data_IF_734506814663
#
_entry.id   IF_734506814663
#
_cell.length_a   1.000
_cell.length_b   1.000
_cell.length_c   1.000
_cell.angle_alpha   90.00
_cell.angle_beta   90.00
_cell.angle_gamma   90.00
#
_symmetry.space_group_name_H-M   'P 1'
#
loop_
_entity.id
_entity.type
_entity.pdbx_description
1 polymer ?
#
# COMPACT_ATOMS: atom_id res chain seq x y z
N UNK A 1 24.06 -10.37 0.99
CA UNK A 1 24.08 -10.19 2.37
C UNK A 1 23.41 -8.70 2.93
N UNK A 2 23.35 -8.14 1.46
CA UNK A 2 23.12 -6.13 1.96
C UNK A 2 21.36 -5.97 1.77
N UNK A 3 20.65 -6.92 0.75
CA UNK A 3 19.15 -6.75 1.00
C UNK A 3 18.38 -7.58 2.21
N UNK A 4 19.11 -8.40 2.83
CA UNK A 4 18.36 -9.07 3.88
C UNK A 4 18.67 -8.17 5.21
N UNK A 5 19.44 -7.58 5.88
CA UNK A 5 19.36 -6.54 6.66
C UNK A 5 18.56 -5.37 6.51
N UNK A 6 18.61 -4.73 5.20
CA UNK A 6 17.67 -3.95 4.76
C UNK A 6 16.11 -4.18 4.84
N UNK A 7 15.78 -5.64 4.21
CA UNK A 7 14.48 -6.22 4.65
C UNK A 7 13.85 -6.09 6.25
N UNK A 8 14.81 -5.89 6.86
CA UNK A 8 14.96 -6.53 8.64
C UNK A 8 14.63 -5.33 8.81
N UNK A 9 15.10 -4.00 8.35
CA UNK A 9 15.13 -3.20 9.30
C UNK A 9 14.49 -1.91 8.34
N UNK A 10 13.70 -2.11 7.69
CA UNK A 10 12.73 -1.71 6.36
C UNK A 10 11.22 -2.01 6.46
N UNK A 11 10.82 -2.42 7.61
CA UNK A 11 9.51 -3.80 7.85
C UNK A 11 8.16 -3.28 6.70
N UNK A 12 8.50 -1.95 6.80
CA UNK A 12 7.09 -1.20 5.64
C UNK A 12 7.65 -1.12 4.06
N UNK A 13 8.52 -1.29 3.52
CA UNK A 13 9.16 -1.12 2.43
C UNK A 13 8.57 -2.69 1.32
N UNK A 14 9.26 -2.28 0.36
CA UNK A 14 8.52 -3.39 -0.89
C UNK A 14 9.32 -4.61 -0.56
N UNK A 15 9.31 -6.20 -0.96
CA UNK A 15 9.73 -7.18 -0.35
C UNK A 15 10.25 -7.86 -1.56
N UNK A 16 9.56 -7.64 -2.31
CA UNK A 16 9.02 -8.82 -3.49
C UNK A 16 10.40 -8.57 -4.36
N UNK A 17 10.39 -10.02 -4.81
CA UNK A 17 11.60 -10.23 -5.97
C UNK A 17 11.23 -10.97 -7.12
N UNK A 18 11.35 -10.87 -7.78
CA UNK A 18 10.86 -11.63 -9.29
C UNK A 18 11.40 -13.08 -9.07
N UNK A 19 12.21 -13.59 -8.47
CA UNK A 19 12.31 -14.69 -8.33
C UNK A 19 11.76 -15.15 -7.26
N UNK A 20 10.67 -14.90 -6.52
CA UNK A 20 10.15 -15.04 -5.29
C UNK A 20 8.41 -15.57 -5.57
N UNK A 21 7.74 -15.52 -7.16
CA UNK A 21 6.77 -16.25 -7.05
C UNK A 21 6.11 -17.28 -6.97
N UNK A 22 5.13 -17.54 -6.61
CA UNK A 22 3.37 -16.42 -6.34
C UNK A 22 4.00 -15.40 -5.36
N UNK A 23 4.31 -14.07 -5.48
CA UNK A 23 3.97 -13.17 -4.49
C UNK A 23 2.88 -12.43 -4.46
N UNK A 24 2.16 -12.05 -2.60
CA UNK A 24 1.67 -10.84 -2.73
C UNK A 24 1.74 -10.04 -1.37
N UNK A 25 2.46 -8.57 -1.69
CA UNK A 25 2.39 -7.69 -0.59
C UNK A 25 0.88 -7.02 -0.63
N UNK A 26 0.61 -5.95 0.38
CA UNK A 26 0.12 -4.95 0.32
C UNK A 26 0.20 -4.21 1.60
N UNK A 27 0.14 -2.60 1.56
CA UNK A 27 0.08 -1.95 2.60
C UNK A 27 -1.16 -1.56 3.47
N UNK A 28 -1.38 -1.81 4.99
CA UNK A 28 -2.75 -1.13 5.42
C UNK A 28 -3.01 0.12 5.46
N UNK A 29 -3.86 1.30 4.84
CA UNK A 29 -4.08 2.39 5.36
C UNK A 29 -5.14 2.47 5.97
N UNK A 30 -5.44 2.80 7.05
CA UNK A 30 -6.73 3.31 7.63
C UNK A 30 -6.96 4.21 7.93
N UNK A 31 -7.94 4.97 7.56
CA UNK A 31 -8.12 6.44 7.57
C UNK A 31 -9.78 6.54 8.49
N UNK A 32 -9.78 7.66 9.11
CA UNK A 32 -11.26 8.09 10.08
C UNK A 32 -11.08 9.40 9.94
N UNK A 33 -11.90 10.18 9.80
CA UNK A 33 -11.83 11.49 10.14
C UNK A 33 -12.25 11.82 11.71
N UNK A 34 -11.90 12.73 12.21
CA UNK A 34 -12.72 13.72 13.47
C UNK A 34 -14.11 13.42 13.88
N UNK A 35 -15.20 12.88 12.72
CA UNK A 35 -16.25 12.97 12.51
C UNK A 35 -16.79 11.67 12.66
N UNK A 36 -15.59 10.76 12.27
CA UNK A 36 -15.88 9.40 12.12
C UNK A 36 -16.98 8.79 11.07
N UNK A 37 -17.39 9.53 10.53
CA UNK A 37 -18.59 9.68 9.40
C UNK A 37 -17.31 8.96 8.21
N UNK A 38 -16.15 9.43 7.65
CA UNK A 38 -15.49 9.00 7.17
C UNK A 38 -14.75 8.24 7.55
N UNK A 39 -14.86 6.91 7.27
CA UNK A 39 -13.52 5.76 7.71
C UNK A 39 -13.77 4.51 6.67
N UNK A 40 -12.12 4.74 5.72
CA UNK A 40 -12.12 4.27 4.79
C UNK A 40 -10.85 3.49 5.07
N UNK A 41 -10.62 1.96 4.62
CA UNK A 41 -9.31 1.55 4.48
C UNK A 41 -8.73 1.10 3.03
N UNK A 42 -7.38 1.47 2.67
CA UNK A 42 -6.96 1.66 1.44
C UNK A 42 -5.47 1.19 1.04
N UNK A 43 -5.96 0.07 0.70
CA UNK A 43 -4.95 -1.10 0.44
C UNK A 43 -4.15 -1.25 -1.26
N UNK A 44 -3.15 -0.08 -1.24
CA UNK A 44 -2.28 -0.21 -2.51
C UNK A 44 -1.73 -1.79 -2.02
N UNK A 45 -0.93 -2.32 -3.35
CA UNK A 45 -0.50 -3.75 -3.72
C UNK A 45 -0.25 -4.34 -4.38
N UNK A 46 0.64 -5.43 -5.31
CA UNK A 46 1.10 -6.18 -5.98
C UNK A 46 0.18 -7.76 -5.53
N UNK A 47 0.55 -7.94 -6.57
CA UNK A 47 0.25 -9.93 -6.88
C UNK A 47 0.56 -10.42 -8.07
N UNK A 48 1.43 -11.02 -8.17
CA UNK A 48 2.74 -11.44 -8.86
C UNK A 48 2.10 -13.08 -9.26
N UNK A 49 1.13 -13.75 -8.87
CA UNK A 49 0.13 -14.61 -9.49
C UNK A 49 0.50 -15.17 -10.80
N UNK A 50 0.78 -16.03 -11.42
CA UNK A 50 0.28 -16.85 -12.47
C UNK A 50 -0.74 -17.24 -13.05
N UNK A 51 -1.76 -17.34 -12.38
CA UNK A 51 -3.30 -17.39 -11.87
C UNK A 51 -4.44 -16.23 -11.86
N UNK A 52 -5.19 -16.80 -12.33
CA UNK A 52 -6.38 -15.48 -12.20
C UNK A 52 -6.57 -14.35 -12.98
N UNK A 53 -6.29 -12.68 -12.39
CA UNK A 53 -6.07 -11.98 -13.30
C UNK A 53 -4.83 -11.59 -13.76
N UNK A 54 -3.68 -12.57 -13.35
CA UNK A 54 -2.31 -12.44 -13.48
C UNK A 54 -1.51 -11.67 -12.90
N UNK A 55 -0.01 -11.37 -13.36
CA UNK A 55 0.17 -10.10 -12.58
C UNK A 55 0.20 -8.85 -12.46
N UNK A 56 -0.07 -8.68 -11.51
CA UNK A 56 -0.44 -6.93 -11.60
C UNK A 56 -0.24 -5.98 -10.06
N UNK A 57 -0.20 -4.69 -10.35
CA UNK A 57 -0.83 -3.56 -9.20
C UNK A 57 -1.94 -3.80 -8.65
N UNK A 58 -2.51 -3.65 -7.59
CA UNK A 58 -3.94 -3.40 -7.15
C UNK A 58 -4.01 -1.99 -6.11
N UNK A 59 -4.78 -1.40 -5.93
CA UNK A 59 -5.63 -0.61 -5.01
C UNK A 59 -6.81 -1.28 -4.58
N UNK A 60 -7.53 -1.83 -3.51
CA UNK A 60 -8.37 -2.28 -2.99
C UNK A 60 -9.16 -1.06 -2.13
N UNK A 61 -9.69 -0.80 -1.94
CA UNK A 61 -10.98 0.35 -0.91
C UNK A 61 -12.12 -0.59 -0.06
N UNK A 62 -11.96 -0.63 1.28
CA UNK A 62 -13.09 -0.74 1.80
C UNK A 62 -13.36 0.55 3.08
N UNK A 63 -14.88 0.32 2.44
CA UNK A 63 -15.78 1.54 2.90
C UNK A 63 -16.22 1.12 4.44
N UNK A 64 -15.92 1.70 5.32
CA UNK A 64 -15.93 1.30 6.73
C UNK A 64 -17.40 1.72 7.12
N UNK A 65 -18.49 2.65 6.53
CA UNK A 65 -19.61 2.63 6.67
C UNK A 65 -20.97 2.01 6.15
N UNK A 66 -20.03 1.46 4.87
CA UNK A 66 -20.93 0.65 4.19
C UNK A 66 -20.79 -0.79 4.19
N UNK A 67 -19.63 -1.18 4.49
CA UNK A 67 -19.23 -2.29 4.37
C UNK A 67 -18.58 -2.83 2.67
N UNK A 68 -19.09 -2.03 1.87
CA UNK A 68 -18.53 -2.12 0.42
C UNK A 68 -17.01 -2.29 0.30
N UNK A 69 -16.69 -2.93 -0.69
CA UNK A 69 -15.28 -3.28 -1.14
C UNK A 69 -15.39 -3.29 -2.33
N UNK A 70 -14.16 -2.24 -2.88
CA UNK A 70 -13.73 -1.71 -4.28
C UNK A 70 -11.73 -2.78 -4.73
N UNK A 71 -11.95 -3.03 -5.51
CA UNK A 71 -10.46 -3.85 -6.04
C UNK A 71 -10.17 -3.56 -7.53
N UNK A 72 -9.49 -2.58 -7.56
CA UNK A 72 -8.96 -1.99 -9.42
C UNK A 72 -7.75 -2.31 -9.39
N UNK A 73 -7.34 -3.09 -10.56
CA UNK A 73 -6.17 -3.71 -11.49
C UNK A 73 -5.70 -2.48 -11.72
N UNK A 74 -4.64 -2.62 -11.96
CA UNK A 74 -3.37 -2.07 -12.69
C UNK A 74 -2.76 -2.63 -13.25
N UNK A 75 -2.25 -2.34 -14.46
CA UNK A 75 -1.39 -3.36 -15.29
C UNK A 75 0.31 -3.22 -14.50
N UNK A 76 0.90 -4.35 -14.50
CA UNK A 76 2.37 -4.51 -13.43
C UNK A 76 3.13 -3.55 -13.79
N UNK A 77 3.01 -2.83 -15.18
CA UNK A 77 4.45 -2.23 -15.33
C UNK A 77 3.97 -0.96 -14.58
N UNK A 78 2.78 -0.31 -14.24
CA UNK A 78 3.08 0.88 -13.34
C UNK A 78 2.95 0.75 -11.86
N UNK A 79 3.49 -0.08 -11.26
CA UNK A 79 3.74 -0.15 -10.12
C UNK A 79 5.06 -0.08 -10.04
N UNK A 80 5.36 0.32 -8.91
CA UNK A 80 6.35 0.97 -8.27
C UNK A 80 6.43 1.09 -7.11
N UNK A 81 7.84 0.23 -6.24
CA UNK A 81 8.06 0.53 -5.23
C UNK A 81 9.78 1.40 -4.53
N UNK A 82 9.79 2.06 -3.82
CA UNK A 82 11.00 2.70 -3.52
C UNK A 82 12.05 1.15 -2.80
N UNK A 83 13.05 1.63 -2.96
CA UNK A 83 14.14 0.57 -2.41
C UNK A 83 14.89 0.80 -0.82
N UNK A 84 14.10 1.37 -0.27
CA UNK A 84 15.14 2.55 0.86
C UNK A 84 14.38 2.94 1.67
N UNK A 85 12.59 3.54 1.59
CA UNK A 85 11.15 3.66 1.93
C UNK A 85 10.39 3.38 1.63
N UNK A 86 9.52 3.48 2.90
CA UNK A 86 8.18 3.05 2.38
C UNK A 86 7.44 4.38 1.22
N UNK A 87 7.05 4.05 0.15
CA UNK A 87 7.02 4.58 -1.46
C UNK A 87 6.52 3.75 -1.94
N UNK A 88 4.69 3.41 -2.23
CA UNK A 88 4.46 2.49 -3.61
C UNK A 88 3.89 3.66 -4.31
N UNK A 89 3.97 3.08 -5.75
CA UNK A 89 3.23 4.17 -6.98
C UNK A 89 2.67 3.06 -7.68
N UNK A 90 1.05 3.55 -8.07
CA UNK A 90 0.17 2.26 -8.74
C UNK A 90 -0.84 3.47 -9.52
N UNK A 91 -0.08 3.61 -11.23
CA UNK A 91 -0.53 4.52 -11.82
C UNK A 91 -0.68 5.56 -11.65
N UNK A 92 -1.44 6.75 -11.50
CA UNK A 92 -1.69 7.89 -10.73
C UNK A 92 -1.35 7.90 -9.30
N UNK A 93 -1.42 7.09 -8.60
CA UNK A 93 -1.58 7.08 -7.31
C UNK A 93 -0.66 6.81 -6.23
N UNK A 94 -0.14 7.33 -5.41
CA UNK A 94 1.06 7.75 -4.27
C UNK A 94 0.73 7.19 -3.48
N UNK A 95 1.41 6.15 -2.84
CA UNK A 95 1.31 5.82 -0.85
C UNK A 95 2.83 6.13 0.08
N UNK A 96 2.66 7.13 1.12
CA UNK A 96 4.46 6.53 1.76
C UNK A 96 4.04 7.50 3.03
N UNK A 97 5.46 7.39 3.48
CA UNK A 97 4.94 7.58 5.24
C UNK A 97 4.10 9.17 5.64
N UNK A 98 4.18 10.06 4.54
CA UNK A 98 3.93 11.01 4.72
C UNK A 98 2.55 11.65 4.30
N UNK A 99 1.68 10.27 3.54
CA UNK A 99 0.42 11.00 2.78
C UNK A 99 -0.03 9.73 1.50
N UNK A 100 -0.84 10.17 1.34
CA UNK A 100 -1.76 9.40 0.49
C UNK A 100 -1.87 10.67 -1.15
N UNK A 101 -1.85 9.99 -2.21
CA UNK A 101 -2.30 10.44 -3.07
C UNK A 101 -3.62 9.68 -3.76
N UNK A 102 -4.15 9.85 -3.90
CA UNK A 102 -5.43 8.83 -4.68
C UNK A 102 -6.48 9.91 -6.43
N UNK A 103 -6.45 9.39 -7.24
CA UNK A 103 -7.20 9.27 -8.15
C UNK A 103 -7.57 8.34 -9.11
N UNK A 104 -8.66 7.66 -8.49
CA UNK A 104 -9.55 7.08 -9.01
C UNK A 104 -11.32 7.09 -9.58
N UNK A 105 -11.12 8.13 -10.31
CA UNK A 105 -12.41 8.53 -10.43
C UNK A 105 -13.45 7.54 -11.40
N UNK A 106 -13.30 6.23 -11.49
CA UNK A 106 -14.07 5.33 -11.97
C UNK A 106 -14.19 4.02 -10.30
N UNK A 107 -14.03 4.55 -9.65
CA UNK A 107 -14.61 4.07 -8.46
C UNK A 107 -15.92 4.78 -8.38
N UNK A 108 -17.29 3.82 -7.52
CA UNK A 108 -18.18 3.85 -7.16
C UNK A 108 -18.14 5.22 -5.88
N UNK A 109 -17.50 5.61 -5.38
CA UNK A 109 -16.88 6.23 -4.60
C UNK A 109 -16.08 7.47 -5.23
N UNK A 110 -15.80 7.62 -6.20
CA UNK A 110 -15.01 8.79 -7.01
C UNK A 110 -14.32 9.12 -6.52
N UNK A 111 -13.39 9.11 -6.25
CA UNK A 111 -12.21 9.17 -5.14
C UNK A 111 -11.26 9.72 -5.65
N UNK A 112 -10.77 11.00 -5.42
CA UNK A 112 -9.59 11.68 -6.30
C UNK A 112 -9.35 12.94 -5.25
N UNK A 113 -8.02 13.33 -4.44
CA UNK A 113 -7.70 13.73 -3.41
C UNK A 113 -6.38 13.11 -2.83
N UNK A 114 -5.80 14.14 -1.81
CA UNK A 114 -4.53 14.25 -1.08
C UNK A 114 -4.23 14.41 0.60
N UNK A 115 -3.92 13.30 1.16
CA UNK A 115 -4.04 13.96 2.35
C UNK A 115 -2.28 13.13 3.19
N UNK A 116 -2.32 14.73 4.10
CA UNK A 116 -1.43 14.55 4.45
C UNK A 116 -0.92 14.29 5.93
N UNK A 117 -0.07 13.54 6.20
CA UNK A 117 0.18 12.58 7.67
C UNK A 117 0.95 13.62 8.15
N UNK A 118 0.55 14.31 9.99
CA UNK A 118 1.36 14.80 10.11
C UNK A 118 1.47 13.80 11.84
N UNK A 119 2.36 14.45 12.31
CA UNK A 119 2.76 13.83 14.09
C UNK A 119 2.40 12.41 14.38
N UNK A 120 3.12 11.54 13.22
CA UNK A 120 3.19 10.48 13.04
C UNK A 120 3.93 9.55 14.64
N UNK A 121 3.14 8.63 14.93
CA UNK A 121 4.23 7.87 15.96
C UNK A 121 4.43 6.52 15.58
N UNK A 122 6.02 6.32 14.51
CA UNK A 122 6.45 4.86 14.18
C UNK A 122 6.54 4.09 15.04
N UNK A 123 6.20 2.84 14.40
CA UNK A 123 6.59 1.44 15.49
C UNK A 123 7.96 1.45 15.32
N UNK A 124 8.47 1.26 17.10
CA UNK A 124 10.30 1.59 17.01
C UNK A 124 10.66 0.31 16.72
N UNK A 125 11.86 0.78 15.63
CA UNK A 125 12.64 -0.24 14.75
C UNK A 125 14.03 -0.41 15.13
N UNK A 126 13.94 -1.58 16.20
CA UNK A 126 15.38 -1.79 17.01
C UNK A 126 16.21 -3.31 16.09
N UNK A 127 16.99 -3.44 16.45
CA UNK A 127 18.35 -4.29 15.99
C UNK A 127 17.77 -5.69 16.64
N UNK A 128 17.54 -5.60 17.89
CA UNK A 128 16.58 -6.40 18.46
C UNK A 128 15.54 -6.75 18.57
N UNK A 129 14.58 -6.00 17.94
CA UNK A 129 13.48 -5.53 17.47
C UNK A 129 13.21 -4.78 16.81
N UNK A 130 13.25 -5.78 15.46
CA UNK A 130 12.97 -4.82 13.56
C UNK A 130 11.68 -4.80 13.38
N UNK A 131 11.02 -4.67 13.87
CA UNK A 131 9.54 -4.32 13.71
C UNK A 131 8.97 -5.31 13.56
N UNK A 132 7.37 -5.13 13.41
CA UNK A 132 6.22 -5.70 12.69
C UNK A 132 5.61 -5.85 11.17
N UNK A 133 5.54 -6.68 10.43
CA UNK A 133 5.08 -6.77 9.43
C UNK A 133 3.57 -6.92 9.89
#
# INVERSE_FOLDING_TARGET
MRNFLQSILLPEGYHGHPEQTPFFEGWYFKLVDSTEYHRYAVIPGVSLSQGGDGPHGFIQILDGSTGETEYHIYPLETFAAARDKLEIKIGPNVFNSHGITLDLPETALHIKGHLDFSALQPWPVKWFSPGIM
#
